data_IF_345806253674
#
_entry.id   IF_345806253674
#
_cell.length_a   1.000
_cell.length_b   1.000
_cell.length_c   1.000
_cell.angle_alpha   90.00
_cell.angle_beta   90.00
_cell.angle_gamma   90.00
#
_symmetry.space_group_name_H-M   'P 1'
#
loop_
_entity.id
_entity.type
_entity.pdbx_description
1 polymer ?
#
# COMPACT_ATOMS: atom_id res chain seq x y z
N UNK A 1 -50.39 -35.58 -7.17
CA UNK A 1 -49.03 -34.86 -6.59
C UNK A 1 -48.20 -36.26 -7.35
N UNK A 2 -47.77 -36.35 -8.36
CA UNK A 2 -46.64 -36.88 -8.62
C UNK A 2 -44.97 -37.09 -8.19
N UNK A 3 -44.72 -37.84 -7.48
CA UNK A 3 -43.29 -38.48 -7.78
C UNK A 3 -42.32 -37.59 -7.95
N UNK A 4 -40.98 -37.83 -7.54
CA UNK A 4 -39.80 -38.61 -7.09
C UNK A 4 -38.77 -38.13 -6.69
N UNK A 5 -38.46 -39.37 -5.46
CA UNK A 5 -37.39 -39.49 -4.61
C UNK A 5 -36.29 -40.07 -5.43
N UNK A 6 -35.18 -39.72 -5.11
CA UNK A 6 -33.96 -40.65 -5.25
C UNK A 6 -32.34 -39.85 -5.80
N UNK A 7 -31.95 -39.50 -5.18
CA UNK A 7 -30.60 -39.81 -4.49
C UNK A 7 -28.98 -40.33 -5.22
N UNK A 8 -28.34 -39.73 -4.93
CA UNK A 8 -26.98 -40.15 -5.38
C UNK A 8 -26.46 -39.42 -6.68
N UNK A 9 -25.43 -39.14 -6.81
CA UNK A 9 -23.70 -39.52 -6.73
C UNK A 9 -23.14 -38.32 -6.43
N UNK A 10 -22.54 -38.07 -5.31
CA UNK A 10 -20.83 -37.95 -5.20
C UNK A 10 -19.83 -38.09 -6.83
N UNK A 11 -19.07 -37.44 -6.78
CA UNK A 11 -17.57 -37.59 -7.46
C UNK A 11 -17.11 -36.56 -7.64
N UNK A 12 -16.21 -35.16 -7.10
CA UNK A 12 -14.76 -35.23 -7.40
C UNK A 12 -14.62 -34.23 -8.28
N UNK A 13 -14.10 -33.28 -8.20
CA UNK A 13 -12.88 -32.35 -7.93
C UNK A 13 -12.60 -31.52 -9.17
N UNK A 14 -11.74 -30.31 -8.89
CA UNK A 14 -11.55 -28.72 -8.19
C UNK A 14 -11.74 -28.18 -8.76
N UNK A 15 -12.14 -27.14 -9.05
CA UNK A 15 -12.28 -25.63 -9.58
C UNK A 15 -11.49 -25.07 -8.55
N UNK A 16 -10.15 -25.03 -8.25
CA UNK A 16 -9.64 -23.87 -7.32
C UNK A 16 -9.96 -22.55 -7.63
N UNK A 17 -10.38 -22.10 -6.59
CA UNK A 17 -9.92 -20.89 -6.00
C UNK A 17 -8.91 -20.12 -6.04
N UNK A 18 -8.21 -20.45 -7.43
CA UNK A 18 -6.63 -19.79 -7.77
C UNK A 18 -6.74 -18.21 -8.50
N UNK A 19 -7.05 -17.47 -6.68
CA UNK A 19 -7.61 -15.94 -7.20
C UNK A 19 -6.07 -15.75 -6.13
N UNK A 20 -4.95 -15.20 -6.64
CA UNK A 20 -3.71 -14.63 -6.79
C UNK A 20 -3.30 -14.45 -5.79
N UNK A 21 -1.72 -15.06 -5.98
CA UNK A 21 -0.98 -15.43 -4.42
C UNK A 21 -0.83 -13.86 -3.78
N UNK A 22 -0.92 -14.27 -2.94
CA UNK A 22 -0.24 -12.93 -1.43
C UNK A 22 1.16 -13.15 -2.44
N UNK A 23 1.96 -11.46 -2.64
CA UNK A 23 2.69 -11.15 -3.19
C UNK A 23 3.55 -12.25 -2.42
N UNK A 24 4.36 -13.30 -2.00
CA UNK A 24 5.44 -13.58 -1.46
C UNK A 24 6.46 -12.74 -1.51
N UNK A 25 6.29 -11.80 -0.81
CA UNK A 25 7.35 -10.66 -0.39
C UNK A 25 8.09 -11.00 0.68
N UNK A 26 8.60 -12.33 0.35
CA UNK A 26 9.59 -13.33 1.21
C UNK A 26 10.96 -13.70 0.63
N UNK A 27 11.48 -13.31 -0.63
CA UNK A 27 12.22 -14.20 -0.67
C UNK A 27 12.90 -13.38 -1.19
N UNK A 28 13.17 -11.62 -1.13
CA UNK A 28 13.95 -10.84 -1.25
C UNK A 28 13.97 -9.74 0.39
N UNK A 29 13.48 -9.75 1.15
CA UNK A 29 13.45 -9.13 2.42
C UNK A 29 13.64 -9.60 3.75
N UNK A 30 13.58 -11.51 3.41
CA UNK A 30 13.92 -11.75 4.70
C UNK A 30 15.16 -12.05 5.49
N UNK A 31 16.37 -12.04 4.56
CA UNK A 31 17.43 -11.56 5.39
C UNK A 31 17.77 -10.41 5.79
N UNK A 32 16.90 -9.70 6.20
CA UNK A 32 17.31 -8.33 7.26
C UNK A 32 16.55 -8.79 8.67
N UNK A 33 16.71 -9.63 9.39
CA UNK A 33 16.63 -10.11 10.83
C UNK A 33 17.23 -9.48 11.81
N UNK A 34 17.03 -8.02 11.68
CA UNK A 34 17.96 -7.00 12.86
C UNK A 34 17.01 -5.90 12.77
N UNK A 35 17.04 -5.45 14.04
CA UNK A 35 16.56 -3.53 14.49
C UNK A 35 16.90 -2.85 12.88
N UNK A 36 17.39 -3.13 12.58
CA UNK A 36 17.81 -2.22 11.42
C UNK A 36 17.09 -2.74 10.18
N UNK A 37 17.22 -4.16 9.87
CA UNK A 37 16.58 -4.14 8.96
C UNK A 37 15.04 -4.03 8.74
N UNK A 38 14.25 -4.33 9.99
CA UNK A 38 13.01 -3.77 10.05
C UNK A 38 12.66 -2.45 9.69
N UNK A 39 13.55 -1.24 10.30
CA UNK A 39 13.36 0.01 9.90
C UNK A 39 13.91 0.20 7.96
N UNK A 40 14.61 -0.46 7.50
CA UNK A 40 14.62 -0.50 6.28
C UNK A 40 13.56 -0.74 5.51
N UNK A 41 12.88 -1.89 5.81
CA UNK A 41 11.50 -2.30 5.46
C UNK A 41 10.65 -1.90 5.59
N UNK A 42 10.11 -1.31 6.53
CA UNK A 42 9.23 0.04 7.15
C UNK A 42 9.33 1.06 6.14
N UNK A 43 10.57 1.63 5.86
CA UNK A 43 10.92 2.65 5.17
C UNK A 43 10.12 2.72 3.60
N UNK A 44 10.89 1.52 3.30
CA UNK A 44 10.26 1.16 1.91
C UNK A 44 8.81 0.88 1.86
N UNK A 45 8.10 0.41 2.63
CA UNK A 45 6.83 0.01 2.88
C UNK A 45 5.85 1.54 2.86
N UNK A 46 6.26 2.22 3.45
CA UNK A 46 5.86 3.54 3.78
C UNK A 46 6.30 4.54 2.68
N UNK A 47 6.93 4.92 1.75
CA UNK A 47 7.51 5.48 0.47
C UNK A 47 6.08 4.42 -0.80
N UNK A 48 6.06 3.38 -0.91
CA UNK A 48 5.57 2.82 -1.92
C UNK A 48 4.04 3.01 -1.04
N UNK A 49 3.32 2.97 0.07
CA UNK A 49 2.17 3.46 0.43
C UNK A 49 1.82 4.82 0.12
N UNK A 50 2.64 5.86 0.62
CA UNK A 50 2.85 7.11 -0.24
C UNK A 50 2.28 7.20 -1.60
N UNK A 51 3.11 6.35 -2.52
CA UNK A 51 3.00 6.51 -3.73
C UNK A 51 1.55 6.23 -4.56
N UNK A 52 1.23 5.00 -3.86
CA UNK A 52 -0.18 4.33 -3.75
C UNK A 52 -1.59 5.56 -3.52
N UNK A 53 -0.84 6.28 -2.60
CA UNK A 53 -2.47 7.58 -1.91
C UNK A 53 -1.99 8.78 -3.33
N UNK A 54 -0.87 8.93 -4.05
CA UNK A 54 -0.44 10.28 -4.60
C UNK A 54 -1.76 9.62 -6.03
N UNK A 55 -1.04 8.30 -5.97
CA UNK A 55 -1.63 8.05 -7.71
C UNK A 55 -3.14 8.01 -7.67
N UNK A 56 -3.77 7.46 -6.37
CA UNK A 56 -5.44 7.97 -6.05
C UNK A 56 -5.53 9.07 -6.44
N UNK A 57 -4.80 9.84 -5.54
CA UNK A 57 -5.49 11.65 -5.34
C UNK A 57 -5.25 12.23 -7.30
N UNK A 58 -4.52 11.47 -7.97
CA UNK A 58 -4.37 12.00 -9.51
C UNK A 58 -5.62 11.84 -10.16
N UNK A 59 -5.99 10.32 -9.77
CA UNK A 59 -7.16 9.47 -10.21
C UNK A 59 -8.93 10.74 -10.01
N UNK A 60 -8.41 10.60 -8.81
CA UNK A 60 -9.42 11.52 -8.55
C UNK A 60 -9.22 12.92 -8.93
N UNK A 61 -8.67 13.75 -9.13
CA UNK A 61 -8.37 15.19 -9.20
C UNK A 61 -8.64 14.98 -10.91
N UNK A 62 -7.66 14.16 -12.37
CA UNK A 62 -8.44 13.66 -13.36
C UNK A 62 -10.33 13.48 -13.68
N UNK A 63 -10.86 12.44 -12.46
CA UNK A 63 -11.87 12.54 -12.61
C UNK A 63 -12.93 14.02 -12.14
N UNK A 64 -12.15 14.59 -11.37
CA UNK A 64 -12.70 16.15 -11.10
C UNK A 64 -12.56 17.22 -12.53
N UNK A 65 -11.61 16.86 -12.92
CA UNK A 65 -11.43 17.55 -14.01
C UNK A 65 -12.36 17.61 -15.06
N UNK A 66 -12.76 15.88 -15.53
CA UNK A 66 -13.68 15.35 -16.34
C UNK A 66 -15.16 16.10 -16.09
N UNK A 67 -15.26 15.74 -15.03
CA UNK A 67 -16.65 16.04 -14.77
C UNK A 67 -16.84 17.74 -14.61
N UNK A 68 -16.13 18.35 -14.51
CA UNK A 68 -16.21 19.69 -14.62
C UNK A 68 -16.13 20.37 -16.05
N UNK A 69 -15.52 19.91 -16.73
CA UNK A 69 -15.86 19.85 -17.85
C UNK A 69 -17.31 19.92 -18.53
N UNK A 70 -18.15 18.68 -17.88
CA UNK A 70 -19.49 18.45 -18.39
C UNK A 70 -20.56 19.27 -17.65
N UNK A 71 -20.18 19.03 -16.46
CA UNK A 71 -21.21 19.99 -15.06
C UNK A 71 -20.90 21.05 -14.51
N UNK A 72 -19.99 21.96 -14.81
CA UNK A 72 -19.42 22.70 -14.63
C UNK A 72 -18.43 22.31 -12.88
N UNK A 73 -17.60 23.34 -12.79
CA UNK A 73 -16.64 23.83 -11.70
C UNK A 73 -16.86 23.16 -10.29
N UNK A 74 -18.25 23.95 -10.48
CA UNK A 74 -19.42 23.95 -8.95
C UNK A 74 -20.43 23.16 -8.50
N UNK A 75 -20.00 21.95 -9.28
CA UNK A 75 -21.03 20.76 -9.50
C UNK A 75 -20.37 19.76 -8.11
N UNK A 76 -21.50 19.66 -6.83
CA UNK A 76 -21.13 18.83 -5.60
C UNK A 76 -20.82 17.81 -5.85
N UNK A 77 -20.48 17.01 -7.13
CA UNK A 77 -19.56 15.60 -7.72
C UNK A 77 -18.09 16.41 -8.07
N UNK A 78 -17.79 17.74 -8.39
CA UNK A 78 -16.58 18.03 -8.41
C UNK A 78 -15.66 17.84 -7.53
N UNK A 79 -16.75 19.17 -6.75
CA UNK A 79 -16.09 19.33 -4.97
C UNK A 79 -15.92 17.82 -4.06
N UNK A 80 -16.87 16.59 -4.44
CA UNK A 80 -16.49 15.58 -3.35
C UNK A 80 -15.04 14.57 -3.73
N UNK A 81 -14.98 15.23 -5.79
CA UNK A 81 -13.54 14.37 -5.95
C UNK A 81 -12.44 15.16 -5.52
N UNK A 82 -12.32 16.31 -5.44
CA UNK A 82 -11.43 16.98 -5.01
C UNK A 82 -11.29 17.06 -3.28
N UNK A 83 -12.35 16.72 -2.79
CA UNK A 83 -12.06 16.65 -1.13
C UNK A 83 -11.36 15.07 -1.11
N UNK A 84 -11.98 13.83 -2.06
CA UNK A 84 -11.18 12.99 -2.44
C UNK A 84 -9.58 12.90 -2.24
N UNK A 85 -9.27 13.43 -2.77
CA UNK A 85 -8.02 13.78 -3.94
C UNK A 85 -6.85 14.39 -2.48
N UNK A 86 -8.03 15.75 -1.42
CA UNK A 86 -7.01 16.13 -0.85
C UNK A 86 -6.93 15.18 0.35
N UNK A 87 -7.72 14.07 1.14
CA UNK A 87 -7.35 13.35 1.79
C UNK A 87 -6.53 12.32 1.47
N UNK A 88 -7.01 12.24 -0.22
CA UNK A 88 -5.68 10.99 -0.40
C UNK A 88 -4.02 12.13 -0.27
N UNK A 89 -3.97 12.51 -0.98
CA UNK A 89 -2.75 13.82 -0.87
C UNK A 89 -1.93 13.81 1.03
N UNK A 90 -3.24 13.99 1.57
CA UNK A 90 -2.97 13.94 3.14
C UNK A 90 -1.91 13.24 3.62
N UNK A 91 -2.61 11.09 2.99
CA UNK A 91 -2.59 10.28 3.58
C UNK A 91 -1.15 9.92 3.14
N UNK A 92 -0.49 10.59 1.59
CA UNK A 92 0.20 10.28 1.19
C UNK A 92 1.74 10.90 1.80
N UNK A 93 1.30 12.32 2.31
CA UNK A 93 2.15 13.28 2.95
C UNK A 93 2.60 12.39 4.36
N UNK A 94 1.79 12.13 5.36
CA UNK A 94 2.15 11.64 6.69
C UNK A 94 2.78 10.07 5.83
N UNK A 95 2.38 8.93 5.40
CA UNK A 95 3.53 8.00 5.01
C UNK A 95 4.74 8.08 4.28
N UNK A 96 4.83 9.69 3.56
CA UNK A 96 5.96 10.02 3.37
C UNK A 96 6.78 10.55 4.83
N UNK A 97 6.31 11.15 5.72
CA UNK A 97 6.69 11.33 6.58
C UNK A 97 7.68 10.56 7.38
N UNK A 98 6.39 9.27 7.48
CA UNK A 98 7.08 8.03 8.23
C UNK A 98 8.41 7.18 8.06
N UNK A 99 8.61 7.58 5.96
CA UNK A 99 9.24 6.81 5.41
C UNK A 99 10.68 7.55 5.78
N UNK A 100 10.26 9.49 5.82
CA UNK A 100 11.88 9.59 6.60
C UNK A 100 12.06 9.57 7.94
N UNK A 101 11.33 9.72 8.91
CA UNK A 101 11.88 9.19 9.90
C UNK A 101 11.91 7.87 9.95
N UNK A 102 12.20 7.02 9.08
CA UNK A 102 12.68 5.47 9.52
C UNK A 102 13.91 5.60 9.01
N UNK A 103 14.24 6.19 7.56
CA UNK A 103 15.35 6.56 7.01
C UNK A 103 16.52 7.13 8.07
N UNK A 104 15.53 8.37 9.10
CA UNK A 104 16.83 9.19 9.90
C UNK A 104 17.34 7.90 11.32
N UNK A 105 16.09 7.29 11.46
CA UNK A 105 16.81 6.22 12.47
C UNK A 105 17.39 5.37 12.24
N UNK A 106 17.34 4.98 10.59
CA UNK A 106 18.87 4.21 9.81
C UNK A 106 20.03 4.62 10.05
N UNK A 107 20.01 5.79 9.88
CA UNK A 107 21.30 6.46 9.60
C UNK A 107 21.31 6.96 11.15
N UNK A 108 21.26 7.48 12.29
CA UNK A 108 21.71 6.76 13.70
C UNK A 108 22.13 5.95 13.71
N UNK A 109 21.83 5.00 13.68
CA UNK A 109 21.68 3.40 14.01
C UNK A 109 23.12 2.68 13.23
N UNK A 110 23.09 3.43 12.02
CA UNK A 110 24.33 2.53 11.46
C UNK A 110 25.87 3.96 11.87
N UNK A 111 24.83 4.98 12.08
CA UNK A 111 25.99 5.99 12.87
C UNK A 111 27.03 5.53 14.12
N UNK A 112 25.60 4.90 15.26
CA UNK A 112 26.40 4.59 16.32
C UNK A 112 27.21 3.41 16.25
N UNK A 113 26.62 2.25 15.36
CA UNK A 113 27.38 1.07 14.83
C UNK A 113 29.01 1.19 14.14
N UNK A 114 28.74 2.21 14.06
CA UNK A 114 30.50 2.49 13.31
C UNK A 114 31.03 2.99 14.21
N UNK A 115 30.19 4.05 15.44
CA UNK A 115 31.72 4.42 16.42
C UNK A 115 31.94 3.57 17.14
N UNK A 116 30.96 2.17 17.81
CA UNK A 116 31.67 1.16 18.40
C UNK A 116 32.42 0.44 17.74
N UNK A 117 32.14 0.01 16.22
CA UNK A 117 32.93 -1.04 15.37
C UNK A 117 34.54 -0.42 15.33
N UNK A 118 34.34 0.86 15.12
CA UNK A 118 35.77 2.07 15.04
C UNK A 118 35.54 3.19 15.66
N UNK A 119 36.51 2.89 16.91
CA UNK A 119 36.75 4.19 17.89
C UNK A 119 37.58 4.78 17.55
N UNK A 120 37.15 5.99 17.25
CA UNK A 120 38.40 7.27 17.08
C UNK A 120 39.56 7.41 18.03
N UNK A 121 40.67 7.30 18.13
CA UNK A 121 41.88 7.38 19.11
C UNK A 121 41.66 8.87 20.28
#
# INVERSE_FOLDING_TARGET
MWRLLIVATLSMLPWGCATSGKPSYSENIAELEGPQGSNISRSIFYSKAAEKQRRKAEQYLERATSHAEIQGADSALVGHYRQLAKQALESAEESARLSRFHRQLMEEEFEDLRQEMFPQP
#
